data_IF_003415429102
#
_entry.id   IF_003415429102
#
_cell.length_a   1.000
_cell.length_b   1.000
_cell.length_c   1.000
_cell.angle_alpha   90.00
_cell.angle_beta   90.00
_cell.angle_gamma   90.00
#
_symmetry.space_group_name_H-M   'P 1'
#
loop_
_entity.id
_entity.type
_entity.pdbx_description
1 polymer ?
#
# COMPACT_ATOMS: atom_id res chain seq x y z
N UNK A 1 -20.10 -6.57 -17.06
CA UNK A 1 -20.08 -5.84 -15.39
C UNK A 1 -20.69 -5.33 -15.67
N UNK A 2 -21.33 -5.21 -13.95
CA UNK A 2 -22.70 -5.16 -13.52
C UNK A 2 -22.04 -3.89 -12.81
N UNK A 3 -22.26 -2.28 -12.70
CA UNK A 3 -21.34 -1.40 -12.45
C UNK A 3 -22.18 -0.14 -12.46
N UNK A 4 -22.68 0.61 -11.44
CA UNK A 4 -23.22 1.72 -10.69
C UNK A 4 -22.78 2.76 -10.13
N UNK A 5 -22.96 4.01 -10.66
CA UNK A 5 -22.25 5.13 -10.40
C UNK A 5 -23.47 6.13 -9.14
N UNK A 6 -22.65 6.57 -8.66
CA UNK A 6 -23.59 7.03 -7.24
C UNK A 6 -22.71 8.92 -7.22
N UNK A 7 -23.43 9.88 -7.40
CA UNK A 7 -23.28 11.03 -6.83
C UNK A 7 -23.48 11.70 -5.27
N UNK A 8 -22.52 11.18 -3.90
CA UNK A 8 -22.61 11.52 -2.85
C UNK A 8 -21.60 12.04 -2.41
N UNK A 9 -21.73 12.90 -1.30
CA UNK A 9 -19.98 12.83 -0.35
C UNK A 9 -19.76 11.85 0.68
N UNK A 10 -18.31 11.59 0.51
CA UNK A 10 -18.47 10.02 0.92
C UNK A 10 -18.56 10.18 2.11
N UNK A 11 -18.55 10.79 3.44
CA UNK A 11 -19.37 11.37 4.45
C UNK A 11 -20.70 10.75 4.56
N UNK A 12 -21.33 10.58 3.26
CA UNK A 12 -22.61 9.87 3.21
C UNK A 12 -22.92 8.55 2.54
N UNK A 13 -21.68 7.78 2.77
CA UNK A 13 -21.44 6.74 1.90
C UNK A 13 -22.47 5.51 3.14
N UNK A 14 -23.02 5.56 3.92
CA UNK A 14 -23.40 4.92 4.91
C UNK A 14 -24.90 4.64 4.53
N UNK A 15 -24.98 5.75 3.38
CA UNK A 15 -26.79 5.90 2.90
C UNK A 15 -26.73 4.41 2.00
N UNK A 16 -25.40 4.16 1.24
CA UNK A 16 -25.54 2.72 -0.14
C UNK A 16 -25.94 1.98 0.40
N UNK A 17 -26.71 1.02 -0.09
CA UNK A 17 -27.46 -0.11 -0.29
C UNK A 17 -26.22 -1.21 0.42
N UNK A 18 -26.59 -2.42 1.25
CA UNK A 18 -25.49 -3.36 1.39
C UNK A 18 -24.63 -3.14 2.18
N UNK A 19 -23.43 -3.96 1.99
CA UNK A 19 -22.24 -4.03 2.03
C UNK A 19 -21.20 -4.27 1.06
N UNK A 20 -19.74 -4.22 1.15
CA UNK A 20 -18.80 -4.53 0.17
C UNK A 20 -17.65 -5.78 1.00
N UNK A 21 -17.52 -6.45 0.42
CA UNK A 21 -15.94 -7.61 0.76
C UNK A 21 -14.94 -6.15 0.75
N UNK A 22 -14.62 -5.74 -0.40
CA UNK A 22 -13.73 -4.61 -0.97
C UNK A 22 -13.83 -3.16 -0.92
N UNK A 23 -13.48 -2.55 -0.57
CA UNK A 23 -13.64 -1.05 -0.02
C UNK A 23 -12.54 -0.54 -0.99
N UNK A 24 -12.04 0.45 -1.85
CA UNK A 24 -10.83 0.94 -2.27
C UNK A 24 -10.77 2.28 -2.42
N UNK A 25 -9.98 2.90 -1.32
CA UNK A 25 -10.46 4.35 -1.30
C UNK A 25 -9.19 5.21 -1.39
N UNK A 26 -8.56 5.44 -2.40
CA UNK A 26 -7.31 5.64 -2.56
C UNK A 26 -7.29 7.50 -3.17
N UNK A 27 -6.34 8.02 -2.36
CA UNK A 27 -6.67 9.37 -3.15
C UNK A 27 -7.69 10.60 -2.96
N UNK A 28 -8.20 10.27 -1.40
CA UNK A 28 -9.47 10.57 -0.99
C UNK A 28 -9.61 11.40 0.78
N UNK A 29 -9.66 10.43 1.33
CA UNK A 29 -9.78 10.52 2.89
C UNK A 29 -9.14 11.60 3.50
N UNK A 30 -8.04 12.06 2.47
CA UNK A 30 -6.28 13.03 3.27
C UNK A 30 -7.12 14.22 2.70
N UNK A 31 -7.96 14.34 1.39
CA UNK A 31 -8.86 15.65 1.34
C UNK A 31 -9.91 16.15 2.39
N UNK A 32 -10.68 15.33 2.59
CA UNK A 32 -11.85 16.06 3.40
C UNK A 32 -11.55 16.79 4.44
N UNK A 33 -12.43 17.87 4.50
CA UNK A 33 -12.19 18.99 5.68
C UNK A 33 -12.14 17.81 7.25
N UNK A 34 -13.26 16.55 7.43
CA UNK A 34 -13.54 15.85 9.02
C UNK A 34 -13.10 14.58 8.03
N UNK A 35 -11.66 14.04 8.20
CA UNK A 35 -11.03 12.63 7.94
C UNK A 35 -12.22 11.45 8.53
N UNK A 36 -11.58 11.91 9.65
CA UNK A 36 -12.36 10.56 10.45
C UNK A 36 -14.21 10.43 9.92
N UNK A 37 -14.96 11.23 10.01
CA UNK A 37 -16.20 10.72 9.33
C UNK A 37 -16.32 9.92 8.22
N UNK A 38 -15.08 10.73 7.22
CA UNK A 38 -15.11 9.70 6.11
C UNK A 38 -14.75 8.15 6.21
N UNK A 39 -13.67 8.08 6.42
CA UNK A 39 -13.36 6.65 7.45
C UNK A 39 -14.29 5.89 7.78
N UNK A 40 -15.43 6.37 8.77
CA UNK A 40 -15.84 5.67 9.74
C UNK A 40 -17.40 5.25 9.10
N UNK A 41 -17.87 6.79 7.93
CA UNK A 41 -18.72 6.06 7.38
C UNK A 41 -18.40 4.78 6.02
N UNK A 42 -17.43 4.80 5.71
CA UNK A 42 -16.84 3.93 4.96
C UNK A 42 -16.76 2.65 5.82
N UNK A 43 -16.27 2.35 6.85
CA UNK A 43 -15.74 1.09 7.71
C UNK A 43 -17.59 0.66 8.10
N UNK A 44 -18.00 1.31 8.08
CA UNK A 44 -19.82 0.85 8.19
C UNK A 44 -20.07 0.39 7.44
N UNK A 45 -19.95 0.12 6.04
CA UNK A 45 -20.06 -0.18 4.86
C UNK A 45 -19.11 -1.71 4.41
N UNK A 46 -18.45 -1.91 5.61
CA UNK A 46 -17.07 -3.07 4.85
C UNK A 46 -18.01 -4.29 5.46
N UNK A 47 -18.28 -4.79 4.44
CA UNK A 47 -18.38 -5.99 5.46
C UNK A 47 -17.96 -7.10 6.24
N UNK A 48 -18.23 -7.60 7.28
CA UNK A 48 -17.64 -8.98 8.37
C UNK A 48 -16.57 -9.27 7.29
N UNK A 49 -15.13 -9.42 7.95
CA UNK A 49 -14.03 -10.60 6.98
C UNK A 49 -13.83 -9.61 5.60
N UNK A 50 -14.48 -8.27 5.46
CA UNK A 50 -14.55 -7.49 3.81
C UNK A 50 -12.74 -6.75 4.16
N UNK A 51 -11.86 -6.11 3.72
CA UNK A 51 -10.86 -5.41 3.23
C UNK A 51 -11.23 -3.99 3.06
N UNK A 52 -10.61 -3.15 3.24
CA UNK A 52 -10.54 -1.80 2.73
C UNK A 52 -8.96 -1.58 2.30
N UNK A 53 -9.12 -0.80 1.21
CA UNK A 53 -7.80 -0.41 0.81
C UNK A 53 -7.31 1.18 1.04
N UNK A 54 -6.53 1.83 1.81
CA UNK A 54 -6.09 3.06 1.63
C UNK A 54 -5.02 3.54 1.08
N UNK A 55 -4.93 5.20 0.84
CA UNK A 55 -4.25 5.80 -0.07
C UNK A 55 -4.09 6.96 0.92
N UNK A 56 -3.48 7.54 1.77
CA UNK A 56 -3.07 8.88 2.02
C UNK A 56 -1.81 9.97 1.98
N UNK A 57 -1.78 10.62 1.93
CA UNK A 57 -0.23 11.50 2.17
C UNK A 57 0.40 11.29 3.40
N UNK A 58 2.15 11.36 2.85
CA UNK A 58 2.84 11.25 4.50
C UNK A 58 3.61 12.28 4.14
N UNK A 59 3.80 13.05 5.65
CA UNK A 59 3.87 14.40 5.93
C UNK A 59 5.64 14.40 5.87
N UNK A 60 6.37 13.44 6.16
CA UNK A 60 7.55 13.35 6.25
C UNK A 60 8.42 13.41 4.77
N UNK A 61 7.88 12.96 3.82
CA UNK A 61 7.90 12.71 2.67
C UNK A 61 7.70 13.69 1.62
N UNK A 62 6.61 14.58 2.24
CA UNK A 62 6.01 15.83 1.33
C UNK A 62 6.56 17.15 2.12
N UNK A 63 7.11 17.17 3.09
CA UNK A 63 7.73 18.46 3.99
C UNK A 63 7.98 19.39 2.42
N UNK A 64 9.06 18.61 1.77
CA UNK A 64 9.38 20.02 0.96
C UNK A 64 7.93 20.15 -0.20
N UNK A 65 6.75 19.73 -0.10
CA UNK A 65 5.66 20.22 -0.60
C UNK A 65 5.27 20.84 0.44
N UNK A 66 5.02 20.63 1.57
CA UNK A 66 4.49 21.70 2.10
C UNK A 66 4.86 23.02 3.10
N UNK A 67 6.40 23.08 2.06
CA UNK A 67 7.28 24.52 2.41
C UNK A 67 6.94 25.33 0.68
N UNK A 68 6.72 24.49 0.13
CA UNK A 68 6.57 25.62 -1.28
C UNK A 68 4.89 25.90 -1.26
N UNK A 69 4.04 25.20 -0.50
CA UNK A 69 2.82 25.68 -0.70
C UNK A 69 3.11 26.86 0.47
N UNK A 70 3.37 26.88 1.45
CA UNK A 70 3.43 27.77 1.96
C UNK A 70 4.10 29.18 1.74
N UNK A 71 5.13 29.00 0.88
CA UNK A 71 5.85 30.23 0.28
C UNK A 71 4.52 30.71 -0.78
N UNK A 72 4.20 29.74 -1.69
CA UNK A 72 3.03 30.25 -2.47
C UNK A 72 1.84 30.63 -1.65
N UNK A 73 1.16 30.53 -0.62
CA UNK A 73 0.31 31.10 -0.29
C UNK A 73 0.89 32.66 0.65
N UNK A 74 2.10 32.62 1.06
CA UNK A 74 2.83 34.28 1.46
C UNK A 74 2.87 35.19 0.33
N UNK A 75 3.27 34.06 -1.37
CA UNK A 75 3.66 35.45 -2.06
C UNK A 75 2.42 35.86 -2.37
N UNK A 76 1.06 34.96 -2.83
CA UNK A 76 -0.14 35.29 -3.18
C UNK A 76 -0.74 36.63 -2.55
N UNK A 77 -0.51 36.29 -0.86
CA UNK A 77 -0.90 37.65 -0.32
C UNK A 77 -2.57 37.63 -0.25
N UNK A 78 -2.95 38.73 -0.89
CA UNK A 78 -4.69 39.11 -0.58
C UNK A 78 -5.15 38.12 -1.88
N UNK A 79 -4.73 36.98 -3.11
CA UNK A 79 -5.26 36.47 -3.54
C UNK A 79 -4.95 35.02 -3.34
N UNK A 80 -4.71 34.56 -2.44
CA UNK A 80 -4.92 33.14 -1.58
C UNK A 80 -5.61 32.51 -1.96
N UNK A 81 -5.59 31.29 -2.76
CA UNK A 81 -6.87 30.44 -3.38
C UNK A 81 -7.19 30.87 -4.33
N UNK A 82 -7.04 31.57 -5.05
CA UNK A 82 -6.52 31.89 -6.52
C UNK A 82 -6.01 30.67 -7.54
N UNK A 83 -6.10 29.78 -7.58
CA UNK A 83 -5.37 28.86 -8.59
C UNK A 83 -4.39 28.81 -9.74
N UNK A 84 -5.02 29.98 -10.16
CA UNK A 84 -4.03 30.51 -11.74
C UNK A 84 -2.86 31.24 -11.25
N UNK A 85 -3.38 31.96 -10.12
CA UNK A 85 -2.65 32.71 -9.26
C UNK A 85 -1.28 31.99 -8.87
N UNK A 86 -1.59 31.20 -8.08
CA UNK A 86 -0.70 29.85 -7.34
C UNK A 86 0.14 29.18 -8.03
N UNK A 87 -0.53 28.76 -9.41
CA UNK A 87 0.22 27.65 -10.29
C UNK A 87 1.64 28.97 -10.93
N UNK A 88 1.21 30.31 -11.25
CA UNK A 88 2.00 31.25 -12.04
C UNK A 88 2.97 31.16 -10.90
N UNK A 89 2.60 32.01 -9.12
CA UNK A 89 3.73 32.18 -8.45
C UNK A 89 4.31 30.91 -7.92
N UNK A 90 4.06 29.72 -7.95
CA UNK A 90 5.17 28.39 -7.82
C UNK A 90 5.98 28.22 -9.02
N UNK A 91 5.60 28.17 -10.22
CA UNK A 91 6.48 28.40 -11.25
C UNK A 91 7.80 29.25 -11.41
N UNK A 92 7.13 30.83 -11.07
CA UNK A 92 8.10 31.56 -10.66
C UNK A 92 9.57 31.21 -9.57
N UNK A 93 8.61 30.74 -9.09
CA UNK A 93 9.64 29.93 -8.07
C UNK A 93 10.47 29.27 -8.23
N UNK A 94 9.82 28.38 -8.80
CA UNK A 94 10.91 27.23 -9.25
C UNK A 94 11.97 27.36 -10.42
N UNK A 95 11.28 29.01 -11.11
CA UNK A 95 12.15 29.08 -12.18
C UNK A 95 13.77 29.73 -11.67
N UNK A 96 13.32 30.70 -10.82
CA UNK A 96 14.41 32.10 -10.19
C UNK A 96 14.94 31.86 -8.68
N UNK A 97 14.72 29.80 -8.22
CA UNK A 97 15.51 29.48 -6.90
C UNK A 97 16.67 29.51 -7.51
N UNK A 98 17.64 29.46 -6.62
CA UNK A 98 19.07 29.28 -6.62
C UNK A 98 19.28 27.52 -7.44
N UNK A 99 20.15 27.07 -8.32
CA UNK A 99 20.08 25.54 -8.67
C UNK A 99 20.25 24.62 -7.89
N UNK A 100 21.20 25.19 -6.75
CA UNK A 100 21.75 24.77 -5.45
C UNK A 100 20.59 24.33 -4.55
N UNK A 101 19.32 24.80 -4.60
CA UNK A 101 18.48 24.99 -3.85
C UNK A 101 18.23 23.31 -3.16
N UNK A 102 17.23 23.09 -2.17
CA UNK A 102 16.98 22.12 -1.97
C UNK A 102 15.70 21.47 -2.61
N UNK A 103 14.46 22.72 -2.63
CA UNK A 103 13.58 22.72 -3.24
C UNK A 103 13.23 21.86 -4.58
N UNK A 104 14.14 22.90 -5.01
CA UNK A 104 14.64 22.77 -6.70
C UNK A 104 14.63 21.24 -6.72
N UNK A 105 15.92 20.72 -6.62
CA UNK A 105 16.49 19.36 -6.70
C UNK A 105 14.93 18.17 -6.51
N UNK A 106 14.75 18.52 -5.07
CA UNK A 106 13.50 17.73 -4.99
C UNK A 106 12.92 17.32 -6.60
N UNK A 107 12.32 18.97 -6.86
CA UNK A 107 11.45 18.65 -7.89
C UNK A 107 11.72 18.49 -9.04
N UNK A 108 13.06 18.73 -9.47
CA UNK A 108 13.81 18.19 -10.60
C UNK A 108 13.99 16.61 -10.58
N UNK A 109 13.86 15.87 -9.66
CA UNK A 109 14.19 14.79 -9.53
C UNK A 109 13.27 13.80 -9.31
N UNK A 110 12.33 13.82 -8.08
CA UNK A 110 11.25 12.71 -7.51
C UNK A 110 10.08 13.59 -8.43
N UNK A 111 9.65 14.81 -8.38
CA UNK A 111 8.48 15.11 -9.14
C UNK A 111 8.85 15.39 -10.66
N UNK A 112 9.79 15.46 -11.36
CA UNK A 112 10.11 15.71 -12.51
C UNK A 112 9.14 15.31 -13.48
N UNK A 113 8.34 14.33 -13.47
CA UNK A 113 7.75 13.63 -14.69
C UNK A 113 6.24 14.36 -14.18
N UNK A 114 5.76 14.52 -12.83
CA UNK A 114 4.32 14.40 -12.59
C UNK A 114 4.00 16.00 -12.69
N UNK A 115 4.65 16.99 -12.36
CA UNK A 115 4.59 18.21 -12.64
C UNK A 115 3.93 19.44 -13.65
N UNK A 116 4.40 18.19 -14.81
CA UNK A 116 4.45 19.65 -16.14
C UNK A 116 2.91 20.14 -16.14
N UNK A 117 2.03 19.50 -15.95
CA UNK A 117 0.98 19.98 -16.37
C UNK A 117 0.21 20.68 -15.17
N UNK A 118 -0.51 21.72 -15.50
CA UNK A 118 -0.70 23.14 -14.58
C UNK A 118 -1.91 22.20 -13.23
N UNK A 119 -2.70 21.41 -13.75
CA UNK A 119 -3.62 20.19 -12.92
C UNK A 119 -2.60 19.55 -11.72
N UNK A 120 -1.49 19.16 -12.41
CA UNK A 120 -0.70 18.32 -11.31
C UNK A 120 -0.17 19.29 -10.60
N UNK A 121 0.44 20.01 -10.60
CA UNK A 121 0.66 21.38 -10.54
C UNK A 121 0.16 22.15 -8.80
N UNK A 122 -1.32 22.21 -9.39
CA UNK A 122 -1.82 22.86 -8.73
C UNK A 122 -2.35 21.73 -7.76
N UNK A 123 -2.62 20.59 -7.88
CA UNK A 123 -3.28 19.81 -7.24
C UNK A 123 -1.94 19.34 -6.26
N UNK A 124 -0.61 19.31 -6.34
CA UNK A 124 0.15 19.48 -5.57
C UNK A 124 1.02 20.33 -4.33
N UNK A 125 0.50 21.62 -5.30
CA UNK A 125 1.62 22.48 -4.60
C UNK A 125 -0.01 23.85 -4.02
N UNK A 126 -0.97 23.84 -4.55
CA UNK A 126 -1.95 24.68 -4.50
C UNK A 126 -2.96 24.15 -3.95
N UNK A 127 -3.64 23.00 -4.01
CA UNK A 127 -4.75 22.27 -3.29
C UNK A 127 -4.81 22.89 -1.71
N UNK A 128 -5.97 23.40 -1.53
CA UNK A 128 -6.35 24.14 -0.48
C UNK A 128 -6.39 23.22 1.18
N UNK A 129 -6.89 22.27 1.07
CA UNK A 129 -7.29 21.00 2.12
C UNK A 129 -6.78 20.04 1.33
N UNK A 130 -5.71 19.80 2.50
CA UNK A 130 -4.98 18.33 2.60
C UNK A 130 -4.51 18.63 3.84
N UNK A 131 -4.55 17.08 4.44
CA UNK A 131 -3.96 16.32 5.61
C UNK A 131 -3.25 15.52 5.52
N UNK A 132 -1.41 15.77 5.54
CA UNK A 132 -0.60 14.99 5.60
C UNK A 132 -0.57 14.41 7.01
N UNK A 133 -0.14 12.75 7.21
CA UNK A 133 0.30 12.05 8.25
C UNK A 133 1.20 11.55 8.34
N UNK A 134 1.47 11.58 9.85
CA UNK A 134 2.62 10.78 10.26
C UNK A 134 2.07 8.90 10.61
N UNK A 135 3.25 8.91 11.11
CA UNK A 135 3.01 7.30 11.63
C UNK A 135 2.01 7.33 13.01
N UNK A 136 2.38 8.44 13.72
CA UNK A 136 1.13 8.69 14.74
C UNK A 136 -0.18 8.89 14.38
N UNK A 137 -0.03 10.55 13.74
CA UNK A 137 -1.29 10.76 13.61
C UNK A 137 -2.43 9.87 12.50
N UNK A 138 -1.77 8.73 11.53
CA UNK A 138 -2.16 7.58 10.98
C UNK A 138 -2.64 6.32 11.45
N UNK A 139 -2.43 6.11 12.57
CA UNK A 139 -2.64 4.99 13.67
C UNK A 139 -3.58 5.86 14.47
N UNK A 140 -3.91 6.98 14.58
CA UNK A 140 -5.07 7.72 15.20
C UNK A 140 -6.68 7.72 14.21
N UNK A 141 -6.54 7.81 12.90
CA UNK A 141 -7.12 7.45 11.80
C UNK A 141 -7.94 6.41 12.14
N UNK A 142 -6.89 5.19 11.64
CA UNK A 142 -7.41 4.27 11.29
C UNK A 142 -7.69 3.51 13.37
N UNK A 143 -7.28 3.77 14.26
CA UNK A 143 -7.95 3.32 15.37
C UNK A 143 -9.55 4.37 15.65
N UNK A 144 -9.67 5.37 15.08
CA UNK A 144 -10.70 6.02 15.04
C UNK A 144 -11.86 5.64 13.93
N UNK A 145 -11.31 4.57 12.75
CA UNK A 145 -12.07 3.50 11.93
C UNK A 145 -12.63 2.67 12.86
N UNK A 146 -12.52 2.13 13.40
CA UNK A 146 -13.18 0.46 14.59
C UNK A 146 -12.83 -0.47 13.70
N UNK A 147 -11.00 -0.63 12.89
CA UNK A 147 -11.18 -1.45 11.85
C UNK A 147 -9.77 -2.21 12.63
N UNK A 148 -9.35 -3.04 12.20
CA UNK A 148 -8.40 -3.43 12.53
C UNK A 148 -7.30 -2.88 11.38
N UNK A 149 -5.91 -2.85 11.69
CA UNK A 149 -4.48 -2.89 10.66
C UNK A 149 -4.11 -4.14 10.04
N UNK A 150 -4.02 -4.38 9.17
CA UNK A 150 -3.80 -5.49 8.55
C UNK A 150 -2.46 -5.49 7.87
N UNK A 151 -1.76 -3.86 7.69
CA UNK A 151 -0.56 -3.64 7.25
C UNK A 151 -0.44 -3.02 5.62
N UNK A 152 0.75 -2.62 5.31
CA UNK A 152 1.29 -1.25 4.29
C UNK A 152 1.13 -2.33 2.99
N UNK A 153 1.04 -1.96 1.97
CA UNK A 153 0.93 -2.48 0.65
C UNK A 153 2.63 -2.83 0.19
N UNK A 154 3.29 -1.78 0.97
CA UNK A 154 4.48 -1.92 0.30
C UNK A 154 5.59 -2.49 1.64
N UNK A 155 5.20 -3.99 1.76
CA UNK A 155 6.12 -4.42 3.51
C UNK A 155 7.16 -4.26 3.33
N UNK A 156 8.03 -4.76 2.22
CA UNK A 156 9.97 -4.25 2.50
C UNK A 156 9.88 -2.69 2.51
N UNK A 157 9.10 -1.58 2.64
CA UNK A 157 9.51 -0.53 2.79
C UNK A 157 9.51 -0.33 4.27
N UNK A 158 8.83 -1.14 4.79
CA UNK A 158 8.54 -1.46 6.15
C UNK A 158 9.61 -2.61 6.67
N UNK A 159 10.47 -3.05 6.11
CA UNK A 159 11.59 -3.70 6.80
C UNK A 159 12.82 -2.72 7.39
N UNK A 160 12.49 -2.92 8.85
CA UNK A 160 13.92 -2.17 9.28
C UNK A 160 15.40 -2.65 9.28
N UNK A 161 15.60 -4.37 8.82
CA UNK A 161 17.00 -4.63 8.59
C UNK A 161 17.85 -4.26 7.51
N UNK A 162 16.84 -3.22 6.47
CA UNK A 162 17.36 -2.32 4.84
C UNK A 162 17.66 -1.05 5.39
N UNK A 163 17.76 -0.64 6.84
CA UNK A 163 18.23 0.34 7.56
C UNK A 163 19.31 0.57 8.38
N UNK A 164 18.78 -0.53 8.90
CA UNK A 164 19.82 -1.05 10.39
C UNK A 164 20.26 -2.30 10.89
N UNK A 165 19.85 -3.31 9.88
CA UNK A 165 20.30 -4.72 10.00
C UNK A 165 21.96 -4.51 9.96
N UNK A 166 22.74 -3.87 9.25
CA UNK A 166 24.25 -3.85 9.43
C UNK A 166 24.84 -4.12 10.72
N UNK A 167 23.59 -3.68 11.90
CA UNK A 167 24.40 -3.51 13.24
C UNK A 167 23.42 -4.12 14.08
N UNK A 168 23.69 -5.78 14.77
CA UNK A 168 23.10 -6.65 15.53
C UNK A 168 23.01 -5.67 16.99
N UNK A 169 23.69 -4.47 17.18
CA UNK A 169 23.30 -3.72 18.23
C UNK A 169 22.48 -3.77 18.03
N UNK A 170 21.63 -2.31 17.52
CA UNK A 170 21.03 -1.77 16.92
C UNK A 170 19.57 -2.27 17.06
N UNK A 171 19.91 -3.69 16.10
CA UNK A 171 18.77 -5.02 16.22
C UNK A 171 18.35 -5.11 17.10
N UNK A 172 19.00 -5.47 18.51
CA UNK A 172 18.60 -6.10 19.80
C UNK A 172 17.85 -5.25 20.51
N UNK A 173 18.21 -4.00 19.64
CA UNK A 173 17.20 -2.56 20.46
C UNK A 173 15.88 -2.48 19.92
N UNK A 174 15.97 -2.61 18.84
CA UNK A 174 14.92 -2.48 18.24
C UNK A 174 13.86 -3.50 18.10
N UNK A 175 14.23 -4.87 18.61
CA UNK A 175 13.29 -6.02 19.00
C UNK A 175 12.63 -5.73 20.14
N UNK A 176 12.89 -4.77 21.06
CA UNK A 176 12.30 -4.69 22.35
C UNK A 176 10.90 -3.35 21.73
N UNK A 177 10.98 -2.85 20.77
CA UNK A 177 10.21 -2.30 20.23
C UNK A 177 8.32 -2.41 20.01
N UNK A 178 7.44 -1.92 20.25
CA UNK A 178 6.31 -2.17 19.62
C UNK A 178 6.74 -2.40 17.96
N UNK A 179 5.02 -2.91 17.65
CA UNK A 179 5.42 -2.94 16.06
C UNK A 179 4.56 -1.41 15.68
N UNK A 180 4.37 -0.52 16.20
CA UNK A 180 3.30 0.97 16.21
C UNK A 180 5.21 1.72 16.33
N UNK A 181 5.83 1.67 17.21
CA UNK A 181 6.90 2.24 17.51
C UNK A 181 8.54 1.78 16.07
N UNK A 182 8.13 0.35 15.81
CA UNK A 182 9.26 0.20 14.69
C UNK A 182 8.99 0.63 13.65
N UNK A 183 7.26 0.99 13.15
CA UNK A 183 7.18 1.98 12.40
C UNK A 183 7.46 3.31 11.99
N UNK A 184 7.19 4.16 13.08
CA UNK A 184 7.64 5.28 13.46
C UNK A 184 9.54 5.30 13.48
N UNK A 185 10.38 4.16 14.14
CA UNK A 185 11.65 4.47 14.08
C UNK A 185 11.79 4.42 11.65
N UNK A 186 11.64 3.32 11.36
CA UNK A 186 11.76 3.52 10.07
C UNK A 186 11.42 4.61 9.27
N UNK A 187 10.21 4.85 9.26
CA UNK A 187 9.77 6.82 8.97
C UNK A 187 10.48 7.48 9.31
N UNK A 188 10.88 7.83 10.67
CA UNK A 188 12.50 8.52 10.90
C UNK A 188 13.91 8.75 10.03
N UNK A 189 14.27 7.06 10.26
CA UNK A 189 15.21 6.83 9.27
C UNK A 189 15.07 7.20 7.82
N UNK A 190 14.35 6.85 7.47
CA UNK A 190 13.89 7.16 5.99
C UNK A 190 12.77 7.45 5.37
N UNK A 191 12.73 9.01 5.49
CA UNK A 191 11.12 9.61 5.24
C UNK A 191 10.97 9.92 3.95
N UNK A 192 11.45 9.14 3.12
CA UNK A 192 11.33 9.26 1.74
C UNK A 192 9.87 8.75 0.80
N UNK A 193 9.13 8.06 1.52
CA UNK A 193 7.78 7.41 1.76
C UNK A 193 6.89 9.24 1.50
N UNK A 194 6.14 9.04 0.39
CA UNK A 194 4.91 10.39 0.13
C UNK A 194 3.85 10.19 0.42
N UNK A 195 3.42 9.08 0.52
CA UNK A 195 1.91 8.24 0.63
C UNK A 195 1.86 6.91 1.85
N UNK A 196 1.02 7.02 2.45
CA UNK A 196 0.70 5.63 3.05
C UNK A 196 -0.51 4.52 2.31
N UNK A 197 -0.14 3.61 1.76
CA UNK A 197 -0.84 2.93 1.33
C UNK A 197 -1.31 1.56 2.01
N UNK A 198 -1.89 1.31 2.56
CA UNK A 198 -2.61 -0.38 3.63
C UNK A 198 -3.98 -0.43 3.40
N UNK A 199 -3.55 -1.51 4.23
CA UNK A 199 -5.04 -2.16 4.52
C UNK A 199 -5.38 -2.39 6.00
N UNK A 200 -7.02 -2.32 5.95
CA UNK A 200 -7.25 -2.36 7.25
C UNK A 200 -8.89 -3.17 7.04
N UNK A 201 -8.85 -4.27 8.26
CA UNK A 201 -10.57 -5.35 7.97
C UNK A 201 -11.13 -5.16 9.20
N UNK A 202 -12.10 -5.38 8.57
CA UNK A 202 -13.62 -5.43 9.49
C UNK A 202 -13.42 -6.90 10.09
N UNK A 203 -13.46 -7.03 11.50
CA UNK A 203 -13.42 -8.40 12.19
C UNK A 203 -14.73 -9.25 12.24
N UNK A 204 -14.28 -10.49 12.06
CA UNK A 204 -13.20 -11.44 11.86
C UNK A 204 -13.20 -11.31 10.45
N UNK A 205 -11.60 -11.07 10.59
CA UNK A 205 -10.89 -11.43 9.36
C UNK A 205 -10.04 -12.77 9.36
N UNK A 206 -10.71 -13.95 8.49
CA UNK A 206 -9.64 -15.40 8.72
C UNK A 206 -8.81 -15.32 8.41
N UNK A 207 -7.68 -15.81 9.36
CA UNK A 207 -6.19 -15.91 8.53
C UNK A 207 -5.79 -17.20 8.91
N UNK A 208 -5.14 -18.43 7.90
CA UNK A 208 -4.52 -19.61 7.76
C UNK A 208 -3.11 -19.51 8.42
N UNK A 209 -3.06 -20.45 8.74
CA UNK A 209 -1.23 -20.64 9.71
C UNK A 209 -1.03 -22.07 8.65
N UNK A 210 0.15 -22.14 8.17
CA UNK A 210 0.29 -23.21 6.97
C UNK A 210 1.78 -23.93 8.12
N UNK A 211 1.98 -23.62 9.01
CA UNK A 211 3.14 -23.85 9.94
C UNK A 211 2.88 -25.27 10.57
N UNK A 212 1.99 -25.89 10.30
CA UNK A 212 1.68 -27.71 10.38
C UNK A 212 1.67 -27.96 9.55
N UNK A 213 2.62 -29.24 8.85
CA UNK A 213 2.54 -30.39 8.04
C UNK A 213 1.19 -30.59 7.42
N UNK A 214 0.11 -30.90 8.30
CA UNK A 214 -1.26 -31.42 8.20
C UNK A 214 -2.06 -30.62 7.17
N UNK A 215 -2.17 -29.73 8.25
CA UNK A 215 -2.95 -28.84 7.24
C UNK A 215 -2.29 -27.98 6.39
N UNK A 216 -0.98 -27.71 5.78
CA UNK A 216 -0.35 -27.48 4.42
C UNK A 216 -0.57 -28.91 3.49
N UNK A 217 -0.80 -30.21 3.86
CA UNK A 217 -0.51 -30.61 2.85
C UNK A 217 -2.31 -30.71 2.44
N UNK A 218 -3.09 -30.70 3.45
CA UNK A 218 -4.59 -30.33 3.02
C UNK A 218 -4.57 -29.41 2.56
N UNK A 219 -3.94 -28.33 2.11
CA UNK A 219 -4.56 -26.84 1.70
C UNK A 219 -4.90 -26.98 -0.17
N UNK A 220 -5.49 -26.35 -0.62
CA UNK A 220 -5.44 -26.35 -2.20
C UNK A 220 -4.74 -25.17 -2.38
N UNK A 221 -3.97 -25.85 -3.29
CA UNK A 221 -2.94 -24.76 -3.92
C UNK A 221 -3.16 -24.41 -5.39
N UNK A 222 -2.97 -23.11 -5.59
CA UNK A 222 -2.75 -22.12 -6.73
C UNK A 222 -2.10 -21.52 -6.90
N UNK A 223 -1.68 -21.09 -8.10
CA UNK A 223 -0.79 -20.40 -9.07
C UNK A 223 -1.21 -18.96 -8.74
N UNK A 224 -0.36 -18.33 -8.29
CA UNK A 224 -0.84 -16.96 -8.23
C UNK A 224 -0.81 -15.84 -9.23
N UNK A 225 -2.57 -15.41 -9.68
CA UNK A 225 -2.86 -14.77 -10.38
C UNK A 225 -2.00 -13.50 -11.09
N UNK A 226 -0.86 -13.30 -10.54
CA UNK A 226 -0.55 -11.75 -9.99
C UNK A 226 1.26 -12.33 -10.68
N UNK A 227 1.43 -13.46 -11.40
CA UNK A 227 2.61 -13.85 -11.82
C UNK A 227 2.84 -12.92 -12.85
N UNK A 228 3.48 -12.38 -13.76
CA UNK A 228 3.43 -11.86 -14.80
C UNK A 228 4.66 -12.64 -15.88
N UNK A 229 4.61 -13.15 -17.57
CA UNK A 229 5.56 -13.85 -18.53
C UNK A 229 5.07 -15.32 -17.99
N UNK A 230 4.07 -15.78 -17.19
CA UNK A 230 4.02 -17.33 -17.32
C UNK A 230 3.40 -18.00 -18.69
N UNK A 231 3.48 -18.77 -19.03
CA UNK A 231 4.24 -20.25 -18.55
C UNK A 231 5.96 -19.70 -18.78
N UNK A 232 6.63 -20.14 -17.92
CA UNK A 232 7.80 -19.21 -18.35
C UNK A 232 8.50 -20.05 -16.73
N UNK A 233 10.32 -20.47 -16.73
CA UNK A 233 10.72 -20.22 -15.67
C UNK A 233 11.78 -19.21 -15.21
N UNK A 234 11.45 -18.11 -16.28
CA UNK A 234 11.68 -16.45 -15.70
C UNK A 234 10.38 -16.11 -16.06
N UNK A 235 10.01 -15.79 -14.92
CA UNK A 235 8.86 -14.62 -14.59
C UNK A 235 8.59 -13.45 -13.61
N UNK A 236 8.08 -12.48 -13.50
CA UNK A 236 7.73 -11.80 -12.91
C UNK A 236 7.19 -12.00 -11.68
N UNK A 237 7.15 -11.65 -10.30
CA UNK A 237 6.07 -11.97 -8.93
C UNK A 237 5.11 -10.83 -9.07
N UNK A 238 4.78 -10.91 -8.24
CA UNK A 238 3.29 -9.90 -7.78
C UNK A 238 3.72 -8.91 -7.79
N UNK A 239 5.17 -7.93 -7.09
CA UNK A 239 6.00 -6.82 -7.51
C UNK A 239 6.88 -6.46 -8.42
N UNK A 240 6.83 -7.36 -10.02
CA UNK A 240 7.40 -7.21 -10.78
C UNK A 240 9.05 -7.56 -10.82
N UNK A 241 9.36 -8.09 -10.06
CA UNK A 241 10.88 -8.87 -9.43
C UNK A 241 10.78 -9.71 -10.56
N UNK A 242 11.95 -10.26 -11.14
CA UNK A 242 12.63 -11.11 -11.67
C UNK A 242 12.75 -12.53 -10.61
N UNK A 243 12.03 -13.12 -11.33
CA UNK A 243 11.99 -14.96 -10.04
C UNK A 243 12.66 -15.84 -11.30
N UNK A 244 13.12 -16.61 -10.83
CA UNK A 244 14.00 -18.02 -11.87
C UNK A 244 13.44 -19.35 -10.73
N UNK A 245 12.57 -20.14 -11.88
CA UNK A 245 12.32 -21.34 -11.27
C UNK A 245 13.07 -22.28 -11.43
N UNK A 246 13.45 -23.54 -10.42
CA UNK A 246 13.90 -24.97 -11.06
C UNK A 246 12.69 -25.70 -11.52
N UNK A 247 13.35 -26.80 -12.03
CA UNK A 247 12.76 -27.47 -12.69
C UNK A 247 11.29 -27.78 -12.51
N UNK A 248 11.53 -28.16 -10.54
CA UNK A 248 10.68 -28.73 -10.31
C UNK A 248 9.72 -27.94 -9.65
N UNK A 249 10.33 -26.27 -9.64
CA UNK A 249 9.27 -25.80 -8.83
C UNK A 249 8.51 -24.95 -10.40
N UNK A 250 8.96 -25.03 -11.46
CA UNK A 250 8.08 -25.05 -12.55
C UNK A 250 6.79 -26.28 -12.73
N UNK A 251 7.31 -27.19 -12.70
CA UNK A 251 6.42 -28.13 -12.92
C UNK A 251 5.58 -28.15 -11.45
N UNK A 252 6.05 -28.13 -10.34
CA UNK A 252 4.63 -27.78 -9.55
C UNK A 252 3.64 -26.63 -9.89
N UNK A 253 4.41 -25.44 -10.30
CA UNK A 253 3.35 -24.61 -10.63
C UNK A 253 2.37 -24.76 -11.51
N UNK A 254 2.61 -25.45 -12.62
CA UNK A 254 2.13 -26.08 -13.58
C UNK A 254 1.07 -26.98 -12.92
N UNK A 255 1.16 -28.17 -12.39
CA UNK A 255 0.06 -28.54 -11.67
C UNK A 255 -0.76 -27.54 -10.95
N UNK A 256 -0.42 -26.39 -9.94
CA UNK A 256 -1.00 -26.01 -9.47
C UNK A 256 -2.08 -24.76 -10.61
N UNK A 257 -2.00 -24.40 -11.70
CA UNK A 257 -2.72 -23.62 -12.68
C UNK A 257 -3.68 -24.85 -13.17
N UNK A 258 -3.24 -26.23 -13.32
CA UNK A 258 -4.31 -27.10 -13.52
C UNK A 258 -5.44 -27.05 -12.66
N UNK A 259 -5.12 -27.08 -11.61
CA UNK A 259 -5.73 -27.20 -10.19
C UNK A 259 -6.49 -26.23 -9.91
N UNK A 260 -6.78 -25.42 -10.29
CA UNK A 260 -7.51 -24.00 -10.53
C UNK A 260 -9.32 -24.82 -10.66
N UNK A 261 -8.86 -26.03 -11.53
CA UNK A 261 -10.21 -26.67 -11.92
C UNK A 261 -10.57 -28.24 -11.35
N UNK A 262 -9.96 -28.52 -10.53
CA UNK A 262 -9.48 -29.80 -10.06
C UNK A 262 -9.98 -29.93 -8.49
N UNK A 263 -9.39 -28.67 -7.46
CA UNK A 263 -9.58 -28.66 -6.18
C UNK A 263 -8.98 -29.79 -5.70
N UNK A 264 -7.40 -30.64 -6.38
CA UNK A 264 -7.28 -31.35 -5.42
C UNK A 264 -6.14 -30.47 -4.50
N UNK A 265 -6.03 -31.22 -3.17
CA UNK A 265 -5.05 -30.86 -1.68
C UNK A 265 -3.63 -31.09 -2.62
N UNK A 266 -2.59 -30.13 -1.88
CA UNK A 266 -1.52 -30.70 -1.70
C UNK A 266 -0.76 -32.06 -1.52
N UNK A 267 -1.27 -32.50 -0.90
CA UNK A 267 -1.22 -33.84 -0.67
C UNK A 267 -1.08 -34.83 -1.98
N UNK A 268 -2.15 -34.46 -2.97
CA UNK A 268 -2.29 -35.15 -3.82
C UNK A 268 -1.04 -35.10 -5.33
N UNK A 269 -1.00 -33.35 -5.17
CA UNK A 269 -0.42 -32.28 -6.36
C UNK A 269 1.01 -33.47 -6.01
N UNK A 270 1.55 -33.24 -4.81
CA UNK A 270 2.79 -33.70 -4.60
C UNK A 270 3.04 -35.27 -4.59
N UNK A 271 2.05 -36.10 -4.73
CA UNK A 271 1.58 -37.33 -5.41
C UNK A 271 2.60 -37.81 -6.72
N UNK A 272 2.51 -36.62 -7.95
CA UNK A 272 2.61 -36.69 -9.03
C UNK A 272 3.49 -35.55 -9.50
N UNK A 273 3.95 -34.47 -8.67
CA UNK A 273 5.17 -33.32 -8.85
C UNK A 273 5.71 -33.53 -7.19
N UNK A 274 7.51 -34.27 -6.92
CA UNK A 274 7.40 -34.55 -5.80
C UNK A 274 8.27 -33.72 -4.96
N UNK A 275 8.10 -32.49 -4.88
CA UNK A 275 8.62 -31.13 -3.92
C UNK A 275 8.35 -31.22 -2.60
N UNK A 276 9.42 -30.98 -1.81
CA UNK A 276 9.19 -30.85 -0.34
C UNK A 276 8.33 -29.87 0.55
N UNK A 277 8.15 -29.98 1.27
CA UNK A 277 6.73 -29.38 2.48
C UNK A 277 7.97 -27.55 2.01
N UNK A 278 8.66 -27.59 2.72
CA UNK A 278 9.86 -26.49 2.79
C UNK A 278 9.72 -26.04 1.81
N UNK A 279 10.20 -25.92 0.29
CA UNK A 279 9.87 -25.81 -0.75
C UNK A 279 8.62 -25.19 -1.34
N UNK A 280 7.41 -26.01 -1.11
CA UNK A 280 5.82 -25.57 -1.02
C UNK A 280 6.00 -24.09 -0.20
N UNK A 281 5.89 -24.26 1.40
CA UNK A 281 6.27 -23.08 2.31
C UNK A 281 7.01 -21.95 1.46
N UNK A 282 8.20 -22.45 0.91
CA UNK A 282 9.29 -21.16 0.13
C UNK A 282 8.01 -20.28 -0.66
N UNK A 283 7.92 -21.36 -1.67
CA UNK A 283 6.84 -20.60 -3.03
C UNK A 283 5.57 -19.71 -2.49
N UNK A 284 4.90 -20.48 -1.19
CA UNK A 284 4.11 -19.36 -0.56
C UNK A 284 4.29 -18.48 -0.04
N UNK A 285 5.57 -18.28 0.95
CA UNK A 285 6.36 -17.34 1.64
C UNK A 285 6.71 -16.70 0.17
N UNK A 286 6.88 -16.97 -0.72
CA UNK A 286 7.19 -15.75 -2.05
C UNK A 286 6.55 -15.15 -2.85
N UNK A 287 4.67 -15.83 -2.54
CA UNK A 287 3.67 -15.30 -3.16
C UNK A 287 3.78 -15.99 -4.63
N UNK A 288 4.53 -17.24 -4.73
CA UNK A 288 4.05 -17.60 -5.95
C UNK A 288 3.07 -18.64 -6.25
N UNK A 289 2.56 -19.28 -5.21
CA UNK A 289 1.45 -19.64 -4.55
C UNK A 289 0.48 -19.44 -3.55
N UNK A 290 -0.77 -19.21 -4.02
CA UNK A 290 -2.12 -19.03 -3.46
C UNK A 290 -2.10 -20.12 -2.47
N UNK A 291 -2.61 -20.26 -1.27
CA UNK A 291 -3.56 -21.31 -0.69
C UNK A 291 -4.70 -21.02 0.23
N UNK A 292 -5.76 -22.03 0.43
CA UNK A 292 -6.76 -22.33 0.54
C UNK A 292 -6.94 -23.22 1.64
N UNK A 293 -7.46 -23.13 2.25
CA UNK A 293 -8.02 -24.27 3.55
C UNK A 293 -9.39 -25.05 2.54
N UNK A 294 -9.10 -26.78 2.30
CA UNK A 294 -9.89 -27.49 2.38
C UNK A 294 -10.99 -27.56 3.39
N UNK A 295 -12.15 -27.05 2.68
CA UNK A 295 -13.36 -26.40 3.65
C UNK A 295 -13.89 -27.63 4.78
#
# INVERSE_FOLDING_TARGET
LRVEFHQLNIEDAAQLPGQFDLINCVGVLHHLPEPVKGTQALAQKLAPGGIMHIFVYAQLGRWEILLVQEAIALLQGENQGDYRDGVRVGREIFANLPENNRLVKREKSRWAMENHQDECFADMYVHPQEIDYRIETLFELIAASGLDFIGFSNRDYWNLARLIGKSPQLLARAEKLSEFDRYRLIERLDPEITHYEFFLSKPPLEKYDWSEDTELEAAIAEINPCLNGWPSQKILDHDYRMVSLSDLEFNFLQACEVNRSQNKTLKEILTEVPLDLAQVRSLQQRQLVLLTPSG
#
